data_IF_004912935544
#
_entry.id   IF_004912935544
#
_cell.length_a   1.000
_cell.length_b   1.000
_cell.length_c   1.000
_cell.angle_alpha   90.00
_cell.angle_beta   90.00
_cell.angle_gamma   90.00
#
_symmetry.space_group_name_H-M   'P 1'
#
loop_
_entity.id
_entity.type
_entity.pdbx_description
1 polymer ?
#
# COMPACT_ATOMS: atom_id res chain seq x y z
N UNK A 1 -20.02 -4.06 -0.20
CA UNK A 1 -18.87 -3.58 0.25
C UNK A 1 -18.13 -2.67 -0.67
N UNK A 2 -19.37 -0.97 -0.56
CA UNK A 2 -18.47 0.17 -1.67
C UNK A 2 -17.79 1.08 -1.01
N UNK A 3 -17.53 1.11 0.49
CA UNK A 3 -16.75 1.65 1.09
C UNK A 3 -15.47 1.22 0.81
N UNK A 4 -15.00 0.12 0.85
CA UNK A 4 -14.07 -0.26 0.58
C UNK A 4 -13.19 0.33 -1.03
N UNK A 5 -11.51 0.50 -0.93
CA UNK A 5 -11.04 1.94 -1.87
C UNK A 5 -10.47 0.46 -2.50
N UNK A 6 -10.87 0.48 -3.76
CA UNK A 6 -10.38 -0.53 -5.11
C UNK A 6 -9.00 0.47 -5.91
N UNK A 7 -7.93 -0.01 -6.68
CA UNK A 7 -7.46 0.24 -7.39
C UNK A 7 -8.21 0.10 -8.85
N UNK A 8 -7.57 1.16 -9.62
CA UNK A 8 -8.41 1.55 -10.64
C UNK A 8 -8.33 0.28 -11.71
N UNK A 9 -9.83 0.55 -12.20
CA UNK A 9 -9.88 -0.39 -13.16
C UNK A 9 -10.44 -1.97 -12.49
N UNK A 10 -10.12 -1.81 -11.24
CA UNK A 10 -10.84 -3.18 -10.32
C UNK A 10 -12.28 -2.85 -10.15
N UNK A 11 -12.71 -4.75 -9.66
CA UNK A 11 -14.67 -4.37 -9.42
C UNK A 11 -14.72 -5.50 -8.05
N UNK A 12 -15.59 -5.36 -7.30
CA UNK A 12 -16.19 -6.18 -6.59
C UNK A 12 -16.61 -7.42 -7.12
N UNK A 13 -16.31 -8.42 -6.70
CA UNK A 13 -16.97 -10.35 -7.11
C UNK A 13 -18.29 -10.44 -7.21
N UNK A 14 -19.23 -10.62 -7.59
CA UNK A 14 -20.59 -11.46 -6.95
C UNK A 14 -20.20 -12.30 -5.79
N UNK A 15 -19.24 -13.08 -5.26
CA UNK A 15 -19.08 -13.97 -4.18
C UNK A 15 -18.86 -13.00 -2.95
N UNK A 16 -18.31 -11.53 -3.70
CA UNK A 16 -18.34 -10.60 -2.28
C UNK A 16 -18.93 -9.92 -1.58
N UNK A 17 -20.34 -10.27 -2.32
CA UNK A 17 -21.42 -9.57 -2.12
C UNK A 17 -22.10 -10.08 -0.96
N UNK A 18 -22.16 -9.48 0.10
CA UNK A 18 -22.87 -10.09 0.97
C UNK A 18 -24.63 -10.23 1.49
N UNK A 19 -25.43 -11.33 1.37
CA UNK A 19 -26.53 -11.32 1.35
C UNK A 19 -27.11 -10.69 2.62
N UNK A 20 -28.44 -10.01 2.80
CA UNK A 20 -28.79 -10.15 4.21
C UNK A 20 -29.64 -11.00 4.51
N UNK A 21 -29.18 -11.67 5.83
CA UNK A 21 -29.69 -12.70 6.63
C UNK A 21 -29.66 -12.40 7.91
N UNK A 22 -29.80 -11.14 8.17
CA UNK A 22 -29.88 -10.67 9.72
C UNK A 22 -31.16 -10.44 10.06
N UNK A 23 -31.62 -10.67 11.05
CA UNK A 23 -33.21 -10.36 11.62
C UNK A 23 -33.34 -8.72 12.13
N UNK A 24 -34.30 -8.47 12.86
CA UNK A 24 -34.50 -7.12 12.51
C UNK A 24 -34.26 -6.91 14.37
N UNK A 25 -32.85 -5.57 14.36
CA UNK A 25 -32.06 -5.03 15.28
C UNK A 25 -33.37 -4.88 16.53
N UNK A 26 -33.13 -4.87 17.42
CA UNK A 26 -34.42 -4.94 18.61
C UNK A 26 -34.44 -3.63 19.58
N UNK A 27 -33.48 -2.62 18.68
CA UNK A 27 -32.92 -1.41 19.31
C UNK A 27 -32.51 -1.12 20.30
N UNK A 28 -31.75 -1.80 21.45
CA UNK A 28 -31.40 -2.89 22.36
C UNK A 28 -29.87 -2.60 22.32
N UNK A 29 -29.33 -1.97 24.12
CA UNK A 29 -27.81 -1.89 23.67
C UNK A 29 -26.42 -2.99 23.15
N UNK A 30 -25.73 -2.52 22.63
CA UNK A 30 -25.06 -3.97 21.28
C UNK A 30 -24.23 -4.57 22.66
N UNK A 31 -23.59 -4.28 23.83
CA UNK A 31 -22.91 -5.38 24.82
C UNK A 31 -23.90 -6.42 25.54
N UNK A 32 -24.99 -6.13 25.69
CA UNK A 32 -26.30 -6.99 25.80
C UNK A 32 -26.84 -8.02 24.97
N UNK A 33 -26.81 -7.85 23.93
CA UNK A 33 -27.69 -8.53 22.73
C UNK A 33 -27.55 -9.94 22.63
N UNK A 34 -26.57 -10.24 23.09
CA UNK A 34 -26.56 -12.05 22.81
C UNK A 34 -27.70 -12.62 24.03
N UNK A 35 -27.78 -11.79 25.82
CA UNK A 35 -28.84 -12.54 26.48
C UNK A 35 -29.92 -12.53 26.40
N UNK A 36 -30.65 -11.54 25.26
CA UNK A 36 -31.57 -11.25 24.67
C UNK A 36 -31.89 -11.82 23.27
N UNK A 37 -30.87 -12.21 22.52
CA UNK A 37 -31.11 -13.03 20.95
C UNK A 37 -32.27 -14.00 21.27
N UNK A 38 -31.92 -14.81 20.50
CA UNK A 38 -33.16 -16.18 20.51
C UNK A 38 -31.30 -17.00 19.99
N UNK A 39 -30.22 -16.62 19.27
CA UNK A 39 -29.16 -16.68 19.56
C UNK A 39 -28.54 -17.33 20.81
N UNK A 40 -28.95 -16.90 22.08
CA UNK A 40 -28.15 -16.82 23.18
C UNK A 40 -27.24 -18.21 23.72
N UNK A 41 -28.00 -19.56 22.76
CA UNK A 41 -27.36 -20.71 23.32
C UNK A 41 -25.53 -20.91 22.10
N UNK A 42 -25.78 -20.36 21.28
CA UNK A 42 -24.62 -19.99 20.25
C UNK A 42 -23.56 -19.41 20.56
N UNK A 43 -24.06 -18.11 21.68
CA UNK A 43 -22.94 -17.32 22.30
C UNK A 43 -22.48 -17.79 23.72
N UNK A 44 -23.14 -18.71 24.19
CA UNK A 44 -22.79 -19.43 25.62
C UNK A 44 -21.61 -20.42 24.76
N UNK A 45 -22.11 -21.42 23.94
CA UNK A 45 -20.99 -21.86 23.14
C UNK A 45 -19.92 -21.21 22.67
N UNK A 46 -19.58 -20.09 22.38
CA UNK A 46 -18.41 -19.42 21.96
C UNK A 46 -17.35 -19.34 22.84
N UNK A 47 -18.04 -18.79 24.33
CA UNK A 47 -17.65 -17.97 25.18
C UNK A 47 -16.45 -17.18 24.50
N UNK A 48 -16.69 -16.00 24.20
CA UNK A 48 -16.06 -14.86 23.84
C UNK A 48 -15.01 -14.20 25.25
N UNK A 49 -14.88 -14.24 26.21
CA UNK A 49 -14.36 -14.16 27.42
C UNK A 49 -13.26 -14.99 27.46
N UNK A 50 -12.62 -15.62 27.02
CA UNK A 50 -11.66 -16.63 27.10
C UNK A 50 -11.64 -17.86 27.65
N UNK A 51 -11.31 -18.55 26.98
CA UNK A 51 -10.49 -19.50 26.93
C UNK A 51 -10.46 -20.02 25.41
N UNK A 52 -9.13 -19.34 24.63
CA UNK A 52 -8.95 -19.89 23.02
C UNK A 52 -8.69 -20.99 22.59
N UNK A 53 -8.38 -21.87 24.24
CA UNK A 53 -7.86 -23.45 24.25
C UNK A 53 -9.36 -24.62 23.99
N UNK A 54 -10.31 -23.80 23.79
CA UNK A 54 -11.44 -24.70 23.34
C UNK A 54 -12.40 -24.99 22.15
N UNK A 55 -11.87 -23.91 21.36
CA UNK A 55 -12.89 -23.75 20.22
C UNK A 55 -12.45 -25.10 18.78
N UNK A 56 -11.56 -25.40 18.66
CA UNK A 56 -11.16 -26.20 18.18
C UNK A 56 -11.80 -27.54 18.03
N UNK A 57 -13.05 -27.49 19.02
CA UNK A 57 -13.88 -28.70 19.21
C UNK A 57 -14.76 -28.68 19.17
N UNK A 58 -15.70 -27.62 18.44
CA UNK A 58 -16.72 -27.49 18.16
C UNK A 58 -17.19 -27.25 16.73
N UNK A 59 -17.96 -28.78 16.51
CA UNK A 59 -18.33 -28.76 14.86
C UNK A 59 -20.01 -28.13 14.86
N UNK A 60 -20.09 -27.35 14.49
CA UNK A 60 -21.33 -26.97 14.09
C UNK A 60 -22.03 -27.49 12.65
N UNK A 61 -23.37 -28.26 13.59
CA UNK A 61 -24.46 -28.82 11.79
C UNK A 61 -24.80 -27.32 10.71
N UNK A 62 -24.46 -27.83 10.02
CA UNK A 62 -24.93 -26.82 8.37
C UNK A 62 -26.31 -25.53 9.28
N UNK A 63 -27.28 -26.35 10.11
CA UNK A 63 -28.44 -25.20 10.40
C UNK A 63 -27.88 -24.30 11.33
N UNK A 64 -26.70 -24.91 12.40
CA UNK A 64 -26.23 -23.73 13.12
C UNK A 64 -25.21 -23.06 12.65
N UNK A 65 -24.74 -23.02 11.82
CA UNK A 65 -23.59 -22.57 10.94
C UNK A 65 -24.68 -21.58 10.30
N UNK A 66 -25.69 -21.79 9.57
CA UNK A 66 -26.63 -20.91 9.31
C UNK A 66 -27.00 -19.82 10.50
N UNK A 67 -27.13 -20.24 12.04
CA UNK A 67 -27.97 -19.71 12.61
C UNK A 67 -26.89 -18.51 13.29
N UNK A 68 -25.77 -19.36 13.20
CA UNK A 68 -24.48 -18.26 13.75
C UNK A 68 -24.30 -17.27 12.73
N UNK A 69 -24.37 -17.61 11.69
CA UNK A 69 -23.98 -16.38 10.30
C UNK A 69 -25.47 -15.47 10.53
N UNK A 70 -26.61 -15.24 10.86
CA UNK A 70 -27.51 -14.79 11.17
C UNK A 70 -27.46 -13.89 12.43
N UNK A 71 -26.60 -14.70 13.41
CA UNK A 71 -26.64 -13.91 14.71
C UNK A 71 -25.25 -12.80 14.24
N UNK A 72 -24.41 -13.25 13.97
CA UNK A 72 -23.27 -12.50 13.58
C UNK A 72 -23.34 -11.11 12.76
N UNK A 73 -23.91 -11.64 11.48
CA UNK A 73 -24.78 -10.39 11.06
C UNK A 73 -25.55 -9.86 11.81
N UNK A 74 -26.26 -9.66 12.39
CA UNK A 74 -27.27 -9.36 13.37
C UNK A 74 -26.90 -8.46 14.19
N UNK A 75 -25.79 -8.50 14.93
CA UNK A 75 -24.94 -8.22 16.18
C UNK A 75 -24.05 -7.43 15.80
N UNK A 76 -22.94 -8.19 14.97
CA UNK A 76 -21.71 -7.49 14.56
C UNK A 76 -21.98 -6.35 13.66
N UNK A 77 -22.47 -6.20 12.69
CA UNK A 77 -22.68 -5.56 12.01
C UNK A 77 -23.89 -4.74 11.89
N UNK A 78 -24.84 -5.27 11.88
CA UNK A 78 -26.12 -4.19 12.26
C UNK A 78 -26.65 -3.73 13.53
N UNK A 79 -26.27 -4.19 14.66
CA UNK A 79 -26.18 -3.60 15.75
C UNK A 79 -25.03 -2.89 16.14
N UNK A 80 -23.41 -3.01 15.72
CA UNK A 80 -22.50 -2.28 15.82
C UNK A 80 -22.77 -0.65 15.23
N UNK A 81 -23.66 -1.04 13.73
CA UNK A 81 -23.79 0.86 13.08
C UNK A 81 -24.72 1.18 14.16
N UNK A 82 -25.66 0.76 14.77
CA UNK A 82 -26.82 1.36 15.40
C UNK A 82 -26.27 1.50 16.46
N UNK A 83 -25.24 0.87 17.61
CA UNK A 83 -24.52 1.38 18.53
C UNK A 83 -23.77 2.78 18.34
N UNK A 84 -22.95 2.87 17.12
CA UNK A 84 -22.42 4.09 16.74
C UNK A 84 -23.26 5.18 16.30
N UNK A 85 -24.05 4.69 15.62
CA UNK A 85 -24.75 5.78 14.75
C UNK A 85 -26.23 6.20 14.47
N UNK A 86 -26.77 5.65 15.67
CA UNK A 86 -28.29 5.27 16.25
C UNK A 86 -29.09 5.21 15.27
N UNK A 87 -30.43 5.69 14.75
CA UNK A 87 -31.26 5.91 13.84
C UNK A 87 -30.44 5.45 12.02
N UNK A 88 -29.53 6.09 12.05
CA UNK A 88 -28.98 6.19 10.91
C UNK A 88 -27.87 5.00 10.50
N UNK A 89 -27.79 3.88 11.51
CA UNK A 89 -27.22 3.45 11.96
C UNK A 89 -28.36 1.59 11.31
N UNK A 90 -29.54 2.00 11.23
CA UNK A 90 -30.34 0.98 11.11
C UNK A 90 -30.04 0.25 9.49
N UNK A 91 -30.48 -1.06 9.66
CA UNK A 91 -30.38 -1.66 8.59
C UNK A 91 -31.12 -1.37 7.11
N UNK A 92 -31.83 -0.69 7.09
CA UNK A 92 -32.91 0.22 6.03
C UNK A 92 -31.90 1.33 5.38
N UNK A 93 -30.69 1.67 6.22
CA UNK A 93 -29.79 2.62 5.11
C UNK A 93 -28.69 1.42 4.17
N UNK A 94 -28.46 0.47 4.57
CA UNK A 94 -27.50 -0.61 4.12
C UNK A 94 -28.13 -1.37 3.53
N UNK A 95 -29.21 -2.02 3.25
CA UNK A 95 -30.02 -3.01 2.42
C UNK A 95 -30.71 -2.40 0.98
N UNK A 96 -30.06 -3.08 0.23
CA UNK A 96 -30.33 -2.90 -1.29
C UNK A 96 -30.76 -4.06 -1.96
N UNK A 97 -32.34 -4.06 -2.45
CA UNK A 97 -32.19 -5.37 -3.50
C UNK A 97 -31.54 -5.38 -4.70
N UNK A 98 -30.87 -6.53 -5.26
CA UNK A 98 -30.17 -7.05 -6.30
C UNK A 98 -31.30 -7.88 -6.81
N UNK A 99 -30.01 -7.66 -8.54
CA UNK A 99 -31.27 -8.39 -9.56
C UNK A 99 -30.44 -9.40 -10.40
N UNK A 100 -30.36 -10.32 -10.51
CA UNK A 100 -29.27 -11.49 -11.47
C UNK A 100 -28.81 -10.42 -12.51
N UNK A 101 -27.99 -11.64 -13.77
CA UNK A 101 -27.74 -11.03 -15.07
C UNK A 101 -28.99 -11.09 -15.55
N UNK A 102 -29.65 -11.65 -15.84
CA UNK A 102 -31.39 -12.09 -16.33
C UNK A 102 -32.15 -10.96 -16.26
N UNK A 103 -32.03 -9.85 -15.00
CA UNK A 103 -32.82 -8.57 -14.50
C UNK A 103 -33.36 -9.16 -13.78
N UNK A 104 -33.48 -10.40 -12.47
CA UNK A 104 -34.47 -10.99 -12.19
C UNK A 104 -34.13 -10.59 -10.64
N UNK A 105 -34.90 -10.37 -9.14
CA UNK A 105 -34.86 -10.37 -8.21
C UNK A 105 -34.25 -11.69 -7.60
N UNK A 106 -33.01 -10.85 -6.89
CA UNK A 106 -31.84 -12.06 -6.58
C UNK A 106 -31.69 -11.83 -5.12
N UNK A 107 -32.54 -10.99 -4.47
CA UNK A 107 -32.76 -11.18 -3.12
C UNK A 107 -32.57 -9.44 -2.34
N UNK A 108 -32.25 -9.58 -1.29
CA UNK A 108 -31.31 -8.70 -0.58
C UNK A 108 -30.40 -8.51 -0.04
N UNK A 109 -29.43 -7.64 -0.61
CA UNK A 109 -27.75 -7.91 0.01
C UNK A 109 -27.24 -6.23 0.99
N UNK A 110 -26.41 -6.29 1.71
CA UNK A 110 -25.55 -5.45 2.52
C UNK A 110 -24.88 -4.58 1.19
N UNK A 111 -25.00 -3.06 1.33
CA UNK A 111 -24.53 -2.23 0.95
C UNK A 111 -24.31 -1.17 1.55
N UNK A 112 -22.63 -0.94 1.56
CA UNK A 112 -22.35 0.22 2.31
C UNK A 112 -21.90 1.29 1.70
N UNK A 113 -22.92 1.85 0.56
CA UNK A 113 -23.23 2.96 -0.07
C UNK A 113 -23.03 4.25 0.67
N UNK A 114 -24.04 4.43 1.99
CA UNK A 114 -24.28 5.45 2.74
C UNK A 114 -23.24 5.19 3.91
N UNK A 115 -22.28 4.35 4.08
CA UNK A 115 -21.64 4.62 5.45
C UNK A 115 -20.46 5.58 4.99
N UNK A 116 -20.03 6.10 4.31
CA UNK A 116 -19.04 6.99 4.37
C UNK A 116 -19.44 8.44 4.63
N UNK A 117 -20.55 8.48 3.77
CA UNK A 117 -21.77 10.33 4.22
C UNK A 117 -22.24 9.77 5.66
N UNK A 118 -22.61 9.20 6.69
CA UNK A 118 -23.36 9.08 7.31
C UNK A 118 -21.97 8.72 8.54
N UNK A 119 -20.87 8.39 8.33
CA UNK A 119 -19.60 8.20 8.86
C UNK A 119 -18.71 9.88 8.97
N UNK A 120 -18.91 10.05 8.11
CA UNK A 120 -18.55 11.72 8.01
C UNK A 120 -19.35 13.28 9.01
N UNK A 121 -20.13 12.29 8.98
CA UNK A 121 -21.67 13.48 9.29
C UNK A 121 -21.61 13.25 10.96
N UNK A 122 -21.68 11.78 11.73
CA UNK A 122 -21.03 11.33 12.95
C UNK A 122 -19.36 12.17 13.40
N UNK A 123 -18.92 11.87 12.64
CA UNK A 123 -17.29 12.18 13.32
C UNK A 123 -17.18 13.90 13.33
N UNK A 124 -18.07 14.61 12.42
CA UNK A 124 -17.93 15.90 12.38
C UNK A 124 -19.17 16.11 13.50
N UNK A 125 -19.76 16.03 13.94
CA UNK A 125 -20.92 15.93 15.23
C UNK A 125 -19.89 15.95 16.21
N UNK A 126 -19.05 15.00 16.03
CA UNK A 126 -18.06 14.79 17.75
C UNK A 126 -17.19 15.50 17.58
N UNK A 127 -16.38 16.35 16.65
CA UNK A 127 -15.22 16.84 16.20
C UNK A 127 -15.13 18.35 17.57
N UNK A 128 -15.73 18.76 17.60
CA UNK A 128 -16.18 20.21 18.86
C UNK A 128 -16.16 19.08 20.32
N UNK A 129 -15.78 17.95 20.51
CA UNK A 129 -16.61 17.26 21.76
C UNK A 129 -14.89 17.16 21.97
N UNK A 130 -14.37 16.61 21.46
CA UNK A 130 -12.71 16.27 21.57
C UNK A 130 -12.42 16.51 23.23
N UNK A 131 -11.86 15.40 23.85
CA UNK A 131 -11.14 15.22 24.96
C UNK A 131 -12.21 15.87 26.35
N UNK A 132 -13.64 15.79 26.10
CA UNK A 132 -14.37 16.11 27.13
C UNK A 132 -14.92 14.21 27.95
N UNK A 133 -14.98 14.36 29.02
CA UNK A 133 -15.63 13.33 29.82
C UNK A 133 -16.23 12.93 29.14
N UNK A 134 -17.48 13.29 28.09
CA UNK A 134 -18.49 12.54 27.66
C UNK A 134 -17.78 12.03 26.32
N UNK A 135 -17.02 12.35 25.53
CA UNK A 135 -16.44 11.82 24.74
C UNK A 135 -15.47 10.67 24.89
N UNK A 136 -14.78 10.57 26.32
CA UNK A 136 -14.00 9.95 26.83
C UNK A 136 -14.74 8.31 27.36
N UNK A 137 -15.95 8.67 27.77
CA UNK A 137 -16.97 7.56 28.03
C UNK A 137 -17.53 7.03 26.74
N UNK A 138 -17.68 7.62 25.77
CA UNK A 138 -18.19 7.29 24.77
C UNK A 138 -17.32 6.38 23.96
N UNK A 139 -16.18 6.86 24.04
CA UNK A 139 -15.11 6.11 23.30
C UNK A 139 -14.95 4.43 24.47
N UNK A 140 -14.53 4.53 25.50
CA UNK A 140 -14.22 3.57 26.20
C UNK A 140 -15.01 2.30 26.06
N UNK A 141 -16.74 2.51 25.64
CA UNK A 141 -18.00 2.01 25.54
C UNK A 141 -17.75 1.57 24.60
N UNK A 142 -17.29 2.37 22.89
CA UNK A 142 -17.21 1.73 21.80
C UNK A 142 -16.31 0.67 21.45
N UNK A 143 -14.80 0.97 22.57
CA UNK A 143 -14.24 0.39 22.38
C UNK A 143 -14.28 -1.35 22.40
N UNK A 144 -15.11 -0.71 24.02
CA UNK A 144 -15.36 -2.25 24.56
C UNK A 144 -16.52 -2.91 23.45
N UNK A 145 -17.13 -2.09 22.42
CA UNK A 145 -17.76 -3.25 21.70
C UNK A 145 -17.55 -3.76 20.42
N UNK A 146 -16.58 -2.53 20.29
CA UNK A 146 -15.43 -3.46 19.17
C UNK A 146 -14.52 -4.50 19.47
N UNK A 147 -14.24 -4.48 20.89
CA UNK A 147 -13.10 -5.44 20.96
C UNK A 147 -14.24 -6.91 21.57
N UNK A 148 -15.48 -6.73 21.91
CA UNK A 148 -16.09 -8.04 21.99
C UNK A 148 -16.48 -8.34 20.20
N UNK A 149 -16.58 -7.44 19.49
CA UNK A 149 -16.80 -7.98 17.92
C UNK A 149 -15.78 -8.66 17.68
N UNK A 150 -14.48 -8.68 17.94
CA UNK A 150 -13.23 -8.77 17.22
C UNK A 150 -12.97 -10.16 18.49
N UNK A 151 -13.25 -10.05 19.63
CA UNK A 151 -13.70 -11.63 20.15
C UNK A 151 -14.42 -12.88 19.49
N UNK A 152 -15.44 -12.13 19.32
CA UNK A 152 -16.33 -12.84 18.97
C UNK A 152 -16.31 -13.84 17.56
N UNK A 153 -15.66 -12.86 16.34
CA UNK A 153 -15.11 -13.05 15.25
C UNK A 153 -13.94 -14.05 14.85
N UNK A 154 -13.20 -13.72 16.45
CA UNK A 154 -11.88 -14.68 16.15
C UNK A 154 -12.33 -15.92 17.11
N UNK A 155 -13.22 -15.92 17.46
CA UNK A 155 -14.25 -17.18 18.20
C UNK A 155 -14.79 -18.02 17.04
N UNK A 156 -15.93 -17.77 16.15
CA UNK A 156 -16.31 -18.24 15.54
C UNK A 156 -15.53 -18.45 14.29
N UNK A 157 -14.79 -17.86 13.84
CA UNK A 157 -13.39 -17.72 12.47
C UNK A 157 -13.13 -18.79 12.60
N UNK A 158 -12.24 -19.23 14.00
CA UNK A 158 -11.45 -20.96 13.61
C UNK A 158 -12.47 -22.17 13.30
N UNK A 159 -13.74 -22.15 13.95
CA UNK A 159 -14.17 -23.75 13.66
C UNK A 159 -15.59 -23.89 12.97
N UNK A 160 -16.29 -22.83 12.63
CA UNK A 160 -17.51 -23.01 11.89
C UNK A 160 -17.67 -23.09 10.21
N UNK A 161 -16.48 -22.64 9.89
CA UNK A 161 -16.83 -22.89 8.20
C UNK A 161 -17.91 -21.60 7.60
N UNK A 162 -17.18 -20.47 8.56
CA UNK A 162 -18.32 -19.67 7.81
C UNK A 162 -18.06 -19.17 6.39
N UNK A 163 -19.29 -18.39 5.98
CA UNK A 163 -19.41 -18.25 4.58
C UNK A 163 -18.09 -16.66 4.43
N UNK A 164 -17.19 -16.94 3.70
CA UNK A 164 -16.65 -16.29 3.15
C UNK A 164 -16.83 -14.22 2.91
N UNK A 165 -18.23 -14.14 2.47
CA UNK A 165 -18.69 -13.48 2.39
C UNK A 165 -19.45 -12.05 3.60
N UNK A 166 -19.33 -13.27 4.28
CA UNK A 166 -19.99 -12.73 5.62
C UNK A 166 -19.02 -12.41 6.33
N UNK A 167 -17.81 -13.04 6.83
CA UNK A 167 -16.77 -12.53 7.29
C UNK A 167 -16.14 -11.11 7.00
N UNK A 168 -15.73 -11.83 5.43
CA UNK A 168 -15.48 -10.06 4.46
C UNK A 168 -16.35 -8.53 5.40
N UNK A 169 -17.48 -9.08 5.16
CA UNK A 169 -18.44 -7.64 5.21
C UNK A 169 -18.61 -7.26 6.82
N UNK A 170 -18.45 -8.27 7.47
CA UNK A 170 -18.32 -8.16 9.20
C UNK A 170 -16.97 -7.04 9.27
N UNK A 171 -15.70 -7.98 8.88
CA UNK A 171 -14.18 -7.17 9.43
C UNK A 171 -14.04 -5.94 8.83
N UNK A 172 -14.42 -5.57 7.48
CA UNK A 172 -14.50 -4.56 7.27
C UNK A 172 -14.91 -3.41 7.28
N UNK A 173 -16.26 -3.74 7.40
CA UNK A 173 -17.34 -2.67 8.56
C UNK A 173 -16.70 -2.14 10.07
N UNK A 174 -16.75 -3.31 10.56
CA UNK A 174 -16.23 -2.81 12.12
C UNK A 174 -14.92 -2.51 11.92
N UNK A 175 -14.12 -2.59 11.23
CA UNK A 175 -12.60 -2.32 10.96
C UNK A 175 -12.99 -0.53 10.28
N UNK A 176 -13.73 -0.44 9.53
CA UNK A 176 -13.96 0.94 9.21
C UNK A 176 -14.83 1.46 10.35
N UNK A 177 -15.34 1.30 11.16
CA UNK A 177 -16.37 1.45 12.31
C UNK A 177 -15.24 1.63 13.64
N UNK A 178 -14.25 1.11 13.75
CA UNK A 178 -13.52 1.77 14.84
C UNK A 178 -12.45 2.21 14.49
N UNK A 179 -11.78 2.55 12.80
CA UNK A 179 -11.32 3.95 12.48
C UNK A 179 -12.03 5.51 12.54
N UNK A 180 -13.49 5.03 12.11
CA UNK A 180 -13.94 6.26 12.37
C UNK A 180 -14.29 6.81 13.98
N UNK A 181 -14.58 6.06 14.89
CA UNK A 181 -14.57 6.34 16.28
C UNK A 181 -13.25 6.86 16.65
N UNK A 182 -12.00 5.88 16.42
CA UNK A 182 -10.47 6.74 17.20
C UNK A 182 -10.40 8.02 15.96
N UNK A 183 -10.91 8.46 15.19
CA UNK A 183 -10.16 9.35 14.42
C UNK A 183 -11.36 10.76 15.12
N UNK A 184 -12.99 10.29 15.22
CA UNK A 184 -13.75 11.33 15.61
C UNK A 184 -13.47 11.32 17.11
N UNK A 185 -13.03 10.61 17.72
CA UNK A 185 -12.85 10.95 19.44
C UNK A 185 -11.60 11.23 19.76
N UNK A 186 -10.41 11.73 18.47
CA UNK A 186 -9.11 12.30 18.46
C UNK A 186 -8.47 11.07 19.43
N UNK A 187 -8.16 9.81 19.39
CA UNK A 187 -7.60 8.78 20.59
C UNK A 187 -5.96 9.02 20.25
N UNK A 188 -5.55 9.32 21.08
CA UNK A 188 -3.66 9.78 21.24
C UNK A 188 -2.69 8.71 21.20
N UNK A 189 -3.48 7.18 20.99
CA UNK A 189 -2.48 6.15 20.86
C UNK A 189 -2.12 5.64 22.06
N UNK A 190 -2.39 6.08 23.43
CA UNK A 190 -2.18 5.43 24.72
C UNK A 190 -3.32 4.42 25.34
N UNK A 191 -4.52 3.81 24.60
CA UNK A 191 -5.30 3.23 24.63
C UNK A 191 -6.31 2.21 23.47
N UNK A 192 -5.20 1.33 22.80
CA UNK A 192 -5.47 1.00 21.54
C UNK A 192 -6.07 -0.81 21.89
N UNK A 193 -7.09 -0.48 21.15
CA UNK A 193 -8.27 -2.12 21.13
C UNK A 193 -7.41 -2.74 19.53
N UNK A 194 -7.35 -4.18 20.80
CA UNK A 194 -6.43 -4.82 20.12
C UNK A 194 -6.85 -4.94 18.56
N UNK A 195 -5.25 -5.21 17.97
CA UNK A 195 -5.29 -5.48 16.75
C UNK A 195 -6.44 -6.43 15.90
N UNK A 196 -6.67 -6.58 14.61
CA UNK A 196 -7.01 -7.03 14.05
C UNK A 196 -5.95 -8.18 13.26
N UNK A 197 -5.05 -8.60 14.23
CA UNK A 197 -4.10 -9.42 13.70
C UNK A 197 -3.64 -10.89 13.57
N UNK A 198 -5.18 -11.67 13.91
CA UNK A 198 -4.95 -12.85 14.05
C UNK A 198 -5.66 -13.94 13.01
N UNK A 199 -5.81 -13.24 12.07
CA UNK A 199 -6.89 -13.40 11.31
C UNK A 199 -6.46 -14.56 9.58
N UNK A 200 -5.33 -15.09 10.18
CA UNK A 200 -4.06 -15.81 8.85
C UNK A 200 -5.15 -16.27 8.11
N UNK A 201 -6.04 -17.74 8.10
CA UNK A 201 -6.97 -18.36 7.75
C UNK A 201 -7.58 -17.81 6.51
N UNK A 202 -8.10 -16.44 6.67
CA UNK A 202 -9.44 -15.93 6.13
C UNK A 202 -8.92 -15.22 5.06
N UNK A 203 -7.16 -14.51 4.78
CA UNK A 203 -6.89 -13.95 4.61
C UNK A 203 -6.03 -14.70 3.15
N UNK A 204 -6.06 -15.87 3.08
CA UNK A 204 -5.42 -16.72 2.22
C UNK A 204 -6.01 -16.55 0.80
N UNK A 205 -7.09 -15.93 0.24
CA UNK A 205 -7.51 -15.64 -0.73
C UNK A 205 -7.01 -14.86 -1.04
N UNK A 206 -7.11 -13.14 -0.54
CA UNK A 206 -6.14 -12.25 -0.67
C UNK A 206 -4.60 -12.50 -1.45
N UNK A 207 -3.84 -13.62 -0.48
CA UNK A 207 -2.68 -13.92 -0.89
C UNK A 207 -2.33 -14.74 -2.56
N UNK A 208 -3.29 -15.75 -2.25
CA UNK A 208 -3.50 -16.20 -3.49
C UNK A 208 -3.75 -15.25 -4.99
N UNK A 209 -5.13 -13.96 -4.65
CA UNK A 209 -5.31 -13.55 -5.80
C UNK A 209 -3.93 -12.36 -5.88
N UNK A 210 -3.41 -11.61 -4.83
CA UNK A 210 -1.77 -11.27 -4.98
C UNK A 210 -1.04 -11.83 -5.77
N UNK A 211 -0.88 -12.95 -5.60
CA UNK A 211 0.02 -14.03 -6.77
C UNK A 211 -0.34 -14.03 -8.29
N UNK A 212 -1.57 -14.68 -7.99
CA UNK A 212 -2.66 -14.23 -9.21
C UNK A 212 -2.04 -12.88 -10.15
N UNK A 213 -1.94 -11.82 -9.11
CA UNK A 213 -2.08 -10.41 -10.07
C UNK A 213 -0.71 -9.94 -10.18
N UNK A 214 0.18 -11.11 -9.82
CA UNK A 214 1.91 -11.29 -10.27
C UNK A 214 2.92 -10.55 -9.01
N UNK A 215 1.78 -10.44 -7.78
CA UNK A 215 3.02 -10.13 -6.92
C UNK A 215 4.39 -11.13 -6.38
N UNK A 216 5.51 -10.79 -6.08
CA UNK A 216 6.38 -11.40 -5.57
C UNK A 216 5.95 -12.01 -4.36
N UNK A 217 6.56 -13.29 -4.03
CA UNK A 217 6.15 -13.98 -2.94
C UNK A 217 7.11 -13.03 -1.87
N UNK A 218 8.17 -12.55 -1.64
CA UNK A 218 8.59 -11.58 -0.79
C UNK A 218 7.87 -10.62 -0.28
N UNK A 219 7.72 -9.81 -1.80
CA UNK A 219 6.42 -9.28 -0.95
C UNK A 219 5.47 -9.28 -0.67
N UNK A 220 4.64 -10.49 -1.17
CA UNK A 220 3.32 -10.80 -0.46
C UNK A 220 3.82 -11.48 1.31
N UNK A 221 4.75 -11.89 1.46
CA UNK A 221 5.25 -12.61 2.93
C UNK A 221 5.32 -10.69 3.67
N UNK A 222 5.94 -10.13 3.30
CA UNK A 222 6.12 -8.72 3.67
C UNK A 222 5.14 -8.14 3.94
N UNK A 223 4.01 -7.84 3.43
CA UNK A 223 2.71 -7.01 3.13
C UNK A 223 1.81 -8.23 3.99
N UNK A 224 1.53 -9.09 4.14
CA UNK A 224 1.04 -10.57 5.36
C UNK A 224 1.61 -9.97 6.31
N UNK A 225 3.25 -9.79 6.71
CA UNK A 225 3.35 -9.22 7.94
C UNK A 225 2.49 -7.80 8.85
N UNK A 226 3.21 -7.16 7.91
CA UNK A 226 2.49 -5.77 7.87
C UNK A 226 1.19 -5.35 8.43
N UNK A 227 0.36 -6.12 7.24
CA UNK A 227 -0.81 -6.01 7.45
C UNK A 227 -1.68 -6.58 8.97
N UNK A 228 -0.96 -7.92 9.12
CA UNK A 228 -0.97 -8.51 10.73
C UNK A 228 -0.62 -7.65 11.86
N UNK A 229 0.36 -6.18 11.98
CA UNK A 229 0.90 -5.56 12.80
C UNK A 229 -0.05 -4.44 12.76
N UNK A 230 -0.94 -4.27 11.87
CA UNK A 230 -1.75 -2.79 11.84
C UNK A 230 -2.93 -3.32 11.50
N UNK A 231 -3.63 -4.86 11.74
CA UNK A 231 -4.68 -4.93 11.59
C UNK A 231 -5.55 -5.18 10.09
N UNK A 232 -4.63 -4.80 9.00
CA UNK A 232 -4.61 -4.43 7.73
C UNK A 232 -5.39 -5.49 6.83
N UNK A 233 -7.07 -5.96 6.84
CA UNK A 233 -7.85 -6.25 6.32
C UNK A 233 -7.66 -5.44 4.74
N UNK A 234 -8.53 -4.38 4.88
CA UNK A 234 -8.27 -3.25 3.87
C UNK A 234 -7.13 -2.83 2.65
N UNK A 235 -5.72 -2.93 3.74
CA UNK A 235 -4.44 -3.40 2.80
C UNK A 235 -4.55 -4.39 1.59
N UNK A 236 -4.91 -5.91 2.56
CA UNK A 236 -4.57 -7.34 1.87
C UNK A 236 -5.99 -7.04 0.67
N UNK A 237 -6.77 -6.23 1.24
CA UNK A 237 -7.78 -7.16 0.29
C UNK A 237 -7.30 -5.70 -1.38
N UNK A 238 -7.33 -4.55 -0.63
CA UNK A 238 -6.43 -3.46 -1.98
C UNK A 238 -5.46 -4.20 -2.45
N UNK A 239 -4.45 -4.80 -2.11
CA UNK A 239 -3.44 -5.10 -2.40
C UNK A 239 -3.67 -6.08 -3.42
N UNK A 240 -4.72 -7.07 -3.14
CA UNK A 240 -5.21 -8.29 -3.69
C UNK A 240 -5.32 -7.83 -5.08
N UNK A 241 -6.17 -6.63 -4.90
CA UNK A 241 -7.08 -6.18 -6.40
C UNK A 241 -5.70 -5.42 -7.39
N UNK A 242 -4.72 -5.06 -7.05
CA UNK A 242 -4.21 -4.16 -7.79
C UNK A 242 -2.39 -5.07 -8.44
N UNK A 243 -2.95 -5.05 -9.47
CA UNK A 243 -1.76 -5.45 -10.67
C UNK A 243 -0.54 -5.44 -10.54
N UNK A 244 0.28 -6.05 -10.65
CA UNK A 244 1.91 -5.51 -10.30
C UNK A 244 2.35 -5.96 -11.78
N UNK A 245 3.34 -4.97 -12.27
CA UNK A 245 3.70 -5.09 -13.68
C UNK A 245 4.47 -6.08 -13.78
N UNK A 246 4.23 -6.77 -14.44
CA UNK A 246 5.34 -7.77 -14.89
C UNK A 246 6.58 -8.26 -15.46
N UNK A 247 7.38 -7.03 -15.35
CA UNK A 247 8.77 -6.06 -15.34
C UNK A 247 9.78 -7.56 -15.32
N UNK A 248 9.55 -8.04 -14.09
CA UNK A 248 10.91 -8.89 -13.90
C UNK A 248 10.36 -10.38 -13.19
N UNK A 249 10.87 -11.36 -13.52
CA UNK A 249 10.51 -12.60 -13.37
C UNK A 249 11.44 -13.01 -12.26
N UNK A 250 9.84 -13.46 -11.07
CA UNK A 250 9.51 -13.50 -9.56
C UNK A 250 9.56 -14.75 -9.85
N UNK A 251 9.62 -16.08 -10.86
CA UNK A 251 9.53 -17.57 -11.08
C UNK A 251 10.53 -18.16 -9.38
N UNK A 252 12.16 -17.63 -9.31
CA UNK A 252 12.68 -17.97 -8.94
C UNK A 252 13.07 -17.24 -6.90
N UNK A 253 11.80 -16.34 -7.11
CA UNK A 253 11.69 -15.48 -5.52
C UNK A 253 11.19 -16.58 -4.13
N UNK A 254 11.89 -16.49 -3.13
CA UNK A 254 11.23 -17.26 -1.60
C UNK A 254 10.45 -16.58 -0.82
N UNK A 255 10.38 -16.32 -0.06
CA UNK A 255 9.12 -16.15 1.07
C UNK A 255 10.03 -14.89 1.75
N UNK A 256 11.42 -15.11 1.54
CA UNK A 256 12.14 -14.19 2.63
C UNK A 256 13.11 -12.91 1.28
N UNK A 257 12.73 -13.33 0.45
CA UNK A 257 14.05 -12.75 -0.41
C UNK A 257 13.62 -12.65 -2.33
N UNK A 258 12.89 -11.88 -2.53
CA UNK A 258 12.93 -11.36 -4.45
C UNK A 258 14.32 -11.38 -4.45
N UNK A 259 14.35 -12.61 -5.29
CA UNK A 259 15.55 -12.95 -6.31
C UNK A 259 15.76 -12.01 -7.80
N UNK A 260 14.54 -11.27 -7.75
CA UNK A 260 14.24 -10.70 -9.13
C UNK A 260 15.35 -9.11 -8.75
N UNK A 261 14.91 -8.80 -7.69
CA UNK A 261 15.83 -7.51 -7.32
C UNK A 261 17.03 -7.42 -6.38
N UNK A 262 17.81 -8.71 -6.73
CA UNK A 262 19.00 -9.13 -5.78
C UNK A 262 20.02 -8.56 -7.36
N UNK A 263 20.73 -7.32 -7.14
CA UNK A 263 21.82 -6.78 -7.67
C UNK A 263 23.14 -8.28 -8.00
N UNK A 264 23.39 -8.57 -9.43
CA UNK A 264 24.63 -8.78 -9.27
C UNK A 264 25.72 -8.27 -9.74
N UNK A 265 26.53 -8.04 -8.86
CA UNK A 265 27.98 -7.06 -8.79
C UNK A 265 28.91 -7.22 -10.10
N UNK A 266 28.45 -8.81 -10.37
CA UNK A 266 29.47 -9.45 -11.22
C UNK A 266 29.05 -9.99 -12.59
N UNK A 267 27.56 -10.13 -13.07
CA UNK A 267 26.78 -10.49 -13.74
C UNK A 267 26.22 -10.13 -14.92
N UNK A 268 25.23 -9.29 -14.74
CA UNK A 268 24.53 -8.31 -15.31
C UNK A 268 24.82 -6.95 -15.91
N UNK A 269 25.16 -7.28 -17.44
CA UNK A 269 25.19 -6.15 -18.55
C UNK A 269 24.04 -4.69 -18.19
N UNK A 270 24.52 -3.76 -18.48
CA UNK A 270 23.68 -2.58 -18.33
C UNK A 270 22.48 -2.82 -19.39
N UNK A 271 21.04 -2.40 -19.00
CA UNK A 271 19.84 -2.58 -20.12
C UNK A 271 19.51 -1.61 -20.87
N UNK A 272 19.38 -1.99 -22.24
CA UNK A 272 19.08 -0.55 -23.21
C UNK A 272 17.10 -0.95 -23.09
N UNK A 273 16.90 0.75 -23.56
CA UNK A 273 15.46 0.67 -23.51
C UNK A 273 15.13 0.80 -24.42
N UNK A 274 15.83 0.78 -25.83
CA UNK A 274 15.86 0.63 -27.51
C UNK A 274 16.09 -0.61 -27.26
N UNK A 275 15.21 -1.19 -28.95
CA UNK A 275 15.83 -2.03 -29.07
C UNK A 275 16.58 -2.16 -30.86
N UNK A 276 17.29 -0.82 -30.73
CA UNK A 276 18.28 -1.11 -32.30
C UNK A 276 19.73 -1.48 -31.50
N UNK A 277 19.92 -2.06 -32.54
CA UNK A 277 21.34 -3.34 -32.59
C UNK A 277 22.59 -2.65 -32.18
N UNK A 278 22.77 -1.23 -32.41
CA UNK A 278 23.62 -0.64 -32.54
C UNK A 278 23.60 0.69 -31.44
N UNK A 279 23.12 0.88 -30.38
CA UNK A 279 22.60 1.65 -29.11
C UNK A 279 24.25 2.61 -28.61
N UNK A 280 24.81 1.40 -28.44
CA UNK A 280 26.23 1.54 -28.06
C UNK A 280 26.23 2.22 -26.47
N UNK A 281 27.00 2.62 -25.53
CA UNK A 281 27.40 2.76 -24.42
C UNK A 281 28.03 4.33 -24.45
N UNK A 282 28.05 5.05 -23.76
CA UNK A 282 28.43 6.81 -23.32
C UNK A 282 29.16 6.76 -21.94
N UNK A 283 30.04 6.75 -21.76
CA UNK A 283 31.14 7.19 -20.92
C UNK A 283 31.11 8.64 -20.33
N UNK A 284 31.68 8.91 -19.52
CA UNK A 284 32.22 10.19 -18.61
C UNK A 284 33.42 10.09 -18.98
N UNK A 285 34.52 11.63 -19.25
CA UNK A 285 35.69 11.89 -19.10
C UNK A 285 35.89 11.93 -17.52
N UNK A 286 36.43 10.81 -17.56
CA UNK A 286 37.00 10.32 -15.55
C UNK A 286 37.78 11.45 -15.21
N UNK A 287 38.70 12.07 -16.16
CA UNK A 287 39.93 12.81 -15.31
C UNK A 287 38.86 14.14 -15.08
N UNK A 288 38.43 14.41 -15.98
CA UNK A 288 37.54 15.62 -15.69
C UNK A 288 36.57 15.42 -14.05
N UNK A 289 35.95 14.58 -14.18
CA UNK A 289 35.02 14.17 -13.03
C UNK A 289 35.96 13.99 -12.05
N UNK A 290 37.03 13.38 -11.93
CA UNK A 290 38.13 13.17 -10.50
C UNK A 290 38.34 14.55 -10.02
N UNK A 291 38.76 15.60 -11.34
CA UNK A 291 39.10 16.43 -11.03
C UNK A 291 38.17 17.92 -10.30
N UNK A 292 36.83 17.58 -9.81
CA UNK A 292 35.97 17.98 -9.22
C UNK A 292 36.13 18.12 -8.19
N UNK A 293 36.37 16.78 -7.34
CA UNK A 293 36.81 16.46 -6.70
C UNK A 293 38.12 16.63 -5.62
N UNK A 294 39.02 17.10 -6.01
CA UNK A 294 40.52 17.74 -6.17
C UNK A 294 40.09 18.99 -5.84
N UNK A 295 39.07 19.57 -5.82
CA UNK A 295 38.56 20.97 -5.59
C UNK A 295 37.83 20.95 -4.43
N UNK A 296 37.29 20.00 -3.70
CA UNK A 296 36.48 19.83 -2.82
C UNK A 296 35.21 20.21 -3.12
N UNK A 297 34.23 20.01 -4.55
CA UNK A 297 33.04 19.99 -5.20
C UNK A 297 33.01 18.31 -5.64
N UNK A 298 31.85 18.57 -6.06
CA UNK A 298 31.27 17.06 -7.27
C UNK A 298 30.77 17.24 -8.49
N UNK A 299 31.39 16.53 -9.56
CA UNK A 299 31.01 16.53 -11.01
C UNK A 299 29.27 16.46 -11.51
N UNK A 300 29.07 16.93 -12.07
CA UNK A 300 27.44 16.73 -13.08
C UNK A 300 27.81 16.93 -14.21
N UNK A 301 26.75 16.49 -14.88
CA UNK A 301 26.55 16.36 -16.23
C UNK A 301 25.92 17.30 -17.13
N UNK A 302 26.21 17.89 -17.64
CA UNK A 302 25.62 18.54 -18.70
C UNK A 302 25.41 17.96 -20.24
N UNK A 303 24.24 17.59 -20.34
CA UNK A 303 23.88 17.22 -21.51
C UNK A 303 23.62 17.96 -22.65
N UNK A 304 24.66 17.82 -24.05
CA UNK A 304 24.55 18.65 -25.03
C UNK A 304 23.83 17.17 -25.80
N UNK A 305 23.37 18.03 -27.31
CA UNK A 305 22.98 17.83 -28.59
C UNK A 305 21.60 16.35 -28.62
N UNK A 306 21.27 16.54 -27.26
CA UNK A 306 20.38 15.50 -27.27
C UNK A 306 19.06 15.68 -27.74
N UNK A 307 18.60 15.40 -29.11
CA UNK A 307 17.39 15.83 -30.13
C UNK A 307 17.80 14.56 -30.76
N UNK A 308 19.13 13.80 -30.65
CA UNK A 308 19.18 12.03 -31.44
C UNK A 308 20.21 11.41 -30.21
N UNK A 309 19.69 10.05 -30.75
CA UNK A 309 21.06 8.98 -29.81
C UNK A 309 22.37 9.32 -30.21
N UNK A 310 22.09 9.52 -31.78
CA UNK A 310 23.65 9.09 -32.39
C UNK A 310 24.51 10.81 -31.64
N UNK A 311 23.87 12.03 -31.88
CA UNK A 311 24.76 13.36 -31.54
C UNK A 311 24.70 13.30 -29.52
N UNK A 312 23.88 13.00 -28.65
CA UNK A 312 24.00 12.73 -27.44
C UNK A 312 25.43 12.76 -27.12
N UNK A 313 25.87 14.03 -26.34
CA UNK A 313 27.22 14.36 -25.48
C UNK A 313 26.79 14.58 -24.25
N UNK A 314 27.60 14.27 -23.35
CA UNK A 314 27.73 14.64 -21.61
C UNK A 314 29.17 15.20 -21.17
N UNK A 315 28.88 16.58 -20.66
CA UNK A 315 30.43 17.20 -20.26
C UNK A 315 30.39 17.18 -18.63
N UNK A 316 31.28 17.55 -18.08
CA UNK A 316 31.51 17.15 -16.36
C UNK A 316 31.54 19.01 -15.78
N UNK A 317 30.77 19.43 -15.67
CA UNK A 317 30.62 20.51 -14.89
C UNK A 317 30.82 20.34 -13.35
N UNK A 318 31.20 21.13 -12.45
CA UNK A 318 31.17 21.77 -11.36
C UNK A 318 30.32 22.02 -10.59
N UNK A 319 30.33 21.79 -9.28
CA UNK A 319 28.90 22.27 -8.20
C UNK A 319 29.49 23.58 -7.40
N UNK A 320 31.13 23.71 -7.83
CA UNK A 320 31.59 25.06 -7.60
C UNK A 320 31.22 26.52 -8.75
N UNK A 321 30.87 26.23 -9.79
CA UNK A 321 30.52 26.57 -10.54
C UNK A 321 28.91 26.45 -10.94
N UNK A 322 28.15 25.56 -10.96
CA UNK A 322 26.70 25.37 -10.65
C UNK A 322 25.98 25.26 -9.75
N UNK A 323 24.88 25.59 -9.41
CA UNK A 323 24.79 25.41 -8.00
C UNK A 323 23.21 24.63 -8.14
N UNK A 324 22.14 24.62 -8.56
CA UNK A 324 21.27 24.45 -9.30
C UNK A 324 21.51 23.11 -10.04
N UNK A 325 20.79 21.66 -9.95
CA UNK A 325 21.10 20.39 -10.56
C UNK A 325 19.74 19.41 -10.14
N UNK A 326 19.78 18.43 -10.79
CA UNK A 326 19.26 17.15 -10.63
C UNK A 326 19.66 16.16 -10.16
N UNK A 327 19.30 15.56 -8.85
CA UNK A 327 19.93 14.15 -8.86
C UNK A 327 18.70 13.20 -9.08
N UNK A 328 19.73 11.65 -9.88
CA UNK A 328 18.90 11.10 -10.71
C UNK A 328 18.85 9.65 -9.45
N UNK A 329 17.74 9.33 -8.88
CA UNK A 329 17.48 8.15 -7.64
C UNK A 329 16.87 7.22 -8.79
N UNK A 330 17.49 6.16 -9.19
CA UNK A 330 17.27 5.00 -9.75
C UNK A 330 17.85 3.64 -8.98
N UNK A 331 17.08 2.53 -9.74
CA UNK A 331 17.58 1.12 -8.93
C UNK A 331 18.76 0.53 -9.68
N UNK A 332 19.64 -0.06 -9.38
CA UNK A 332 20.15 -0.92 -9.99
C UNK A 332 19.89 -1.60 -10.66
N UNK A 333 19.33 -2.88 -10.05
CA UNK A 333 18.72 -4.21 -10.36
C UNK A 333 17.76 -3.73 -11.58
N UNK A 334 17.47 -2.44 -12.54
CA UNK A 334 16.98 -2.57 -13.60
C UNK A 334 17.90 -2.34 -14.47
N UNK A 335 19.42 -2.97 -14.56
CA UNK A 335 20.35 -2.46 -15.23
C UNK A 335 20.74 -1.23 -15.47
N UNK A 336 20.40 0.21 -14.28
CA UNK A 336 21.43 1.27 -14.99
C UNK A 336 22.29 1.56 -14.10
N UNK A 337 22.68 0.39 -13.43
CA UNK A 337 24.34 0.47 -12.62
C UNK A 337 25.50 -0.59 -13.55
N UNK A 338 27.06 -0.04 -13.85
CA UNK A 338 27.40 -0.66 -14.03
C UNK A 338 28.97 -0.67 -13.45
N UNK A 339 29.53 -1.76 -12.85
CA UNK A 339 30.09 -1.99 -11.56
C UNK A 339 31.75 -1.86 -12.22
N UNK A 340 32.16 -1.52 -13.99
CA UNK A 340 33.23 -2.14 -14.41
C UNK A 340 33.57 -0.77 -15.39
N UNK A 341 32.73 0.52 -15.27
CA UNK A 341 32.63 1.65 -15.73
C UNK A 341 31.86 2.65 -16.19
N UNK A 342 32.21 4.22 -15.88
CA UNK A 342 31.49 5.23 -15.28
C UNK A 342 30.63 5.59 -16.90
N UNK A 343 29.74 4.39 -17.42
CA UNK A 343 29.28 4.54 -18.48
C UNK A 343 28.24 3.66 -18.79
N UNK A 344 26.96 4.47 -19.31
CA UNK A 344 25.61 3.74 -19.41
C UNK A 344 25.17 3.82 -20.75
N UNK A 345 23.83 2.89 -21.38
CA UNK A 345 23.41 2.93 -22.57
C UNK A 345 22.78 4.13 -23.35
N UNK A 346 23.50 4.80 -24.71
CA UNK A 346 23.03 6.00 -24.77
C UNK A 346 21.27 6.35 -24.76
N UNK A 347 21.02 5.12 -25.01
CA UNK A 347 19.14 5.85 -25.10
C UNK A 347 18.90 5.62 -23.25
N UNK A 348 19.16 4.77 -22.54
CA UNK A 348 18.95 5.43 -21.41
C UNK A 348 19.64 6.95 -20.68
N UNK A 349 20.77 7.40 -21.27
CA UNK A 349 20.96 8.70 -20.90
C UNK A 349 20.22 9.75 -21.82
N UNK A 350 19.62 9.49 -22.90
CA UNK A 350 18.74 10.12 -23.34
C UNK A 350 17.68 10.57 -23.01
N UNK A 351 16.83 8.86 -22.59
CA UNK A 351 15.84 9.46 -21.83
C UNK A 351 15.66 10.14 -20.48
N UNK A 352 17.17 9.99 -19.43
CA UNK A 352 17.15 10.93 -18.47
C UNK A 352 17.28 12.22 -19.20
N UNK A 353 18.18 12.50 -20.06
CA UNK A 353 18.37 14.08 -20.68
C UNK A 353 17.27 14.56 -20.92
N UNK A 354 15.99 14.09 -21.16
CA UNK A 354 15.09 14.57 -21.96
C UNK A 354 13.84 14.84 -20.72
N UNK A 355 13.93 14.09 -19.90
CA UNK A 355 13.31 13.85 -18.44
C UNK A 355 13.87 15.04 -18.02
N UNK A 356 14.94 15.14 -17.60
CA UNK A 356 15.52 16.37 -16.84
C UNK A 356 15.73 17.53 -17.31
N UNK A 357 15.45 17.60 -18.69
CA UNK A 357 15.06 19.16 -19.74
C UNK A 357 13.25 19.57 -19.30
N UNK A 358 12.31 18.20 -19.46
CA UNK A 358 10.80 18.62 -19.43
C UNK A 358 10.96 19.06 -17.63
N UNK A 359 11.45 18.61 -16.56
CA UNK A 359 11.43 18.87 -15.22
C UNK A 359 11.94 20.39 -15.28
N UNK A 360 13.36 20.38 -15.94
CA UNK A 360 13.61 21.72 -15.28
C UNK A 360 12.97 22.97 -15.84
N UNK A 361 12.20 22.90 -16.93
CA UNK A 361 11.50 23.99 -17.76
C UNK A 361 10.18 23.81 -16.83
N UNK A 362 9.72 23.14 -16.73
CA UNK A 362 8.39 23.02 -15.32
C UNK A 362 8.66 23.93 -13.90
N UNK A 363 9.90 23.60 -13.93
CA UNK A 363 10.41 24.28 -12.32
C UNK A 363 11.16 26.06 -13.05
N UNK A 364 11.09 26.27 -14.06
CA UNK A 364 11.04 27.84 -14.40
C UNK A 364 12.79 27.86 -14.34
N UNK A 365 13.83 26.96 -14.98
CA UNK A 365 15.11 26.72 -14.79
C UNK A 365 15.33 26.52 -16.72
N UNK A 366 16.71 26.85 -16.38
CA UNK A 366 17.41 26.21 -17.78
C UNK A 366 17.64 25.11 -17.77
N UNK A 367 17.98 23.89 -18.34
CA UNK A 367 18.59 22.82 -18.43
C UNK A 367 19.42 22.75 -17.46
N UNK A 368 18.97 22.00 -16.45
CA UNK A 368 19.56 21.72 -15.42
C UNK A 368 21.01 20.58 -15.47
N UNK A 369 21.99 20.68 -15.03
CA UNK A 369 23.17 19.65 -14.86
C UNK A 369 22.14 18.64 -14.22
N UNK A 370 22.39 17.00 -14.43
CA UNK A 370 22.46 16.22 -13.41
C UNK A 370 23.52 15.38 -13.04
N UNK A 371 23.00 14.51 -11.56
CA UNK A 371 23.70 13.99 -11.02
C UNK A 371 23.37 12.43 -10.66
N UNK A 372 24.09 11.44 -11.66
CA UNK A 372 23.95 10.15 -11.76
C UNK A 372 24.70 9.38 -10.98
N UNK A 373 25.04 8.20 -9.61
CA UNK A 373 25.84 7.86 -9.11
C UNK A 373 26.86 7.10 -10.09
N UNK A 374 26.66 5.99 -10.77
CA UNK A 374 27.21 5.59 -11.86
C UNK A 374 28.05 5.72 -12.78
N UNK A 375 27.86 7.19 -13.23
CA UNK A 375 28.16 8.35 -13.79
C UNK A 375 28.93 9.00 -13.23
N UNK A 376 28.82 9.85 -12.07
CA UNK A 376 29.29 10.59 -11.45
C UNK A 376 30.47 10.35 -10.44
N UNK A 377 30.30 8.83 -9.75
CA UNK A 377 31.07 8.20 -8.85
C UNK A 377 32.52 7.70 -9.09
N UNK A 378 33.19 8.07 -9.26
CA UNK A 378 34.69 7.73 -10.05
C UNK A 378 34.66 6.03 -10.02
N UNK A 379 34.69 5.38 -10.63
CA UNK A 379 34.94 4.26 -10.80
C UNK A 379 36.67 3.42 -10.44
N UNK A 380 37.28 4.05 -11.00
CA UNK A 380 38.52 4.25 -11.57
C UNK A 380 39.78 5.13 -10.36
N UNK A 381 38.83 5.29 -9.70
CA UNK A 381 39.36 5.95 -8.26
C UNK A 381 38.95 5.70 -7.22
N UNK A 382 39.63 4.51 -6.41
CA UNK A 382 38.68 4.13 -5.03
C UNK A 382 38.82 5.43 -4.34
N UNK A 383 39.93 6.83 -3.53
CA UNK A 383 39.66 7.31 -2.81
C UNK A 383 38.30 8.33 -3.18
N UNK A 384 38.54 8.99 -4.49
CA UNK A 384 37.32 9.95 -4.94
C UNK A 384 35.89 9.27 -5.07
N UNK A 385 35.84 7.90 -5.07
CA UNK A 385 34.62 6.78 -4.92
C UNK A 385 34.41 6.72 -3.77
N UNK A 386 35.35 6.92 -2.80
CA UNK A 386 35.03 6.87 -1.23
C UNK A 386 34.35 7.89 -0.60
N UNK A 387 34.79 9.45 -0.89
CA UNK A 387 34.38 10.62 -1.33
C UNK A 387 32.75 10.67 -1.93
N UNK A 388 32.74 9.85 -2.85
CA UNK A 388 31.31 10.51 -3.49
C UNK A 388 30.41 9.73 -2.61
N UNK A 389 30.86 8.43 -2.28
CA UNK A 389 29.60 7.57 -1.41
C UNK A 389 29.24 8.31 -0.08
N UNK A 390 30.29 9.25 0.98
CA UNK A 390 30.17 10.27 1.82
C UNK A 390 29.68 10.96 1.43
N UNK A 391 29.65 11.73 0.48
CA UNK A 391 28.73 13.05 -0.04
C UNK A 391 27.04 12.68 -0.49
N UNK A 392 26.71 11.45 -0.46
CA UNK A 392 25.43 10.83 -0.60
C UNK A 392 24.04 11.70 -0.28
N UNK A 393 23.98 11.61 0.94
CA UNK A 393 23.48 12.73 1.89
C UNK A 393 23.59 14.42 1.31
N UNK A 394 24.20 14.71 1.29
CA UNK A 394 24.55 15.63 0.60
C UNK A 394 24.38 16.52 -0.63
N UNK A 395 24.58 15.66 -1.55
CA UNK A 395 24.30 15.37 -3.21
C UNK A 395 22.51 15.19 -3.01
N UNK A 396 21.33 14.50 -2.59
CA UNK A 396 19.96 14.66 -2.65
C UNK A 396 19.70 15.47 -1.91
N UNK A 397 19.87 16.28 -1.02
CA UNK A 397 19.80 17.00 0.11
C UNK A 397 20.41 18.75 -0.70
N UNK A 398 21.39 18.20 -1.51
CA UNK A 398 21.37 19.65 -2.04
C UNK A 398 20.65 20.15 -3.07
N UNK A 399 20.40 19.21 -3.93
CA UNK A 399 19.38 19.49 -5.06
C UNK A 399 18.53 19.71 -5.26
N UNK A 400 17.50 20.32 -6.22
CA UNK A 400 16.98 21.55 -7.10
C UNK A 400 15.35 20.60 -7.28
N UNK A 401 16.04 19.50 -7.76
CA UNK A 401 15.08 18.32 -8.26
C UNK A 401 15.69 16.81 -8.15
N UNK A 402 14.66 16.16 -6.90
CA UNK A 402 15.13 14.33 -7.46
C UNK A 402 14.24 14.08 -8.29
N UNK A 403 14.89 13.51 -9.54
CA UNK A 403 13.88 12.67 -10.55
C UNK A 403 14.24 11.00 -9.78
N UNK A 404 13.20 10.50 -9.64
CA UNK A 404 13.17 8.91 -9.56
C UNK A 404 12.53 8.19 -10.77
N UNK A 405 14.25 7.59 -11.30
CA UNK A 405 13.58 6.37 -12.18
C UNK A 405 13.40 4.61 -12.10
N UNK A 406 12.65 4.52 -12.39
CA UNK A 406 11.84 2.87 -11.56
C UNK A 406 11.15 2.24 -12.50
N UNK A 407 11.47 1.10 -13.34
CA UNK A 407 10.87 0.39 -14.39
C UNK A 407 9.83 -0.08 -14.12
N UNK A 408 9.30 -0.41 -13.08
CA UNK A 408 7.55 -0.54 -12.34
C UNK A 408 6.64 0.46 -12.57
N UNK A 409 7.35 1.58 -11.99
CA UNK A 409 6.25 2.64 -11.70
C UNK A 409 6.50 3.36 -13.01
N UNK A 410 7.52 3.33 -14.07
CA UNK A 410 7.52 3.81 -15.22
C UNK A 410 6.32 2.97 -16.51
N UNK A 411 6.13 1.95 -16.32
CA UNK A 411 4.95 1.80 -16.79
C UNK A 411 3.80 1.68 -16.68
N UNK A 412 3.23 2.50 -15.70
CA UNK A 412 1.84 3.12 -15.26
C UNK A 412 1.66 4.25 -16.15
N UNK A 413 0.28 4.30 -16.88
CA UNK A 413 -0.13 5.78 -17.32
C UNK A 413 -0.79 6.49 -15.63
N UNK A 414 -0.28 7.16 -15.41
CA UNK A 414 -0.41 8.02 -14.32
C UNK A 414 -2.47 9.02 -14.49
N UNK A 415 -2.67 8.86 -15.62
CA UNK A 415 -3.69 9.19 -16.17
C UNK A 415 -5.21 8.67 -16.06
N UNK A 416 -5.62 8.89 -14.81
CA UNK A 416 -6.98 8.42 -13.98
C UNK A 416 -6.69 7.68 -12.97
N UNK A 417 -5.39 7.24 -12.51
CA UNK A 417 -4.92 7.10 -10.87
C UNK A 417 -5.59 8.34 -10.22
N UNK A 418 -5.74 7.32 -8.70
CA UNK A 418 -6.25 8.41 -7.84
C UNK A 418 -5.05 8.77 -7.17
N UNK A 419 -4.86 9.40 -6.31
CA UNK A 419 -3.50 9.49 -5.30
C UNK A 419 -3.33 8.62 -4.18
N UNK A 420 -4.21 7.97 -4.11
CA UNK A 420 -4.17 6.63 -3.48
C UNK A 420 -3.33 5.43 -4.14
N UNK A 421 -3.93 4.84 -4.93
CA UNK A 421 -3.09 4.12 -6.07
C UNK A 421 -1.81 5.02 -6.43
N UNK A 422 -1.72 5.77 -6.81
CA UNK A 422 -0.46 6.70 -7.01
C UNK A 422 0.70 6.14 -5.85
N UNK A 423 0.32 6.91 -4.79
CA UNK A 423 0.88 6.41 -3.61
C UNK A 423 1.48 5.17 -3.32
N UNK A 424 0.26 3.97 -3.46
CA UNK A 424 0.12 2.56 -3.43
C UNK A 424 1.65 2.13 -4.08
N UNK A 425 1.58 2.55 -5.42
CA UNK A 425 2.46 2.24 -6.37
C UNK A 425 3.86 2.68 -6.77
N UNK A 426 3.98 3.98 -5.53
CA UNK A 426 5.43 4.21 -5.17
C UNK A 426 5.54 3.29 -4.03
N UNK A 427 4.84 3.28 -2.93
CA UNK A 427 5.14 2.30 -1.71
C UNK A 427 5.49 0.94 -2.12
N UNK A 428 5.01 0.53 -2.95
CA UNK A 428 5.01 -0.91 -3.56
C UNK A 428 5.94 -1.43 -4.59
N UNK A 429 6.67 -0.12 -5.17
CA UNK A 429 7.89 -0.48 -5.92
C UNK A 429 9.10 -1.14 -5.73
N UNK A 430 10.00 -1.55 -6.54
CA UNK A 430 11.29 -2.02 -6.17
C UNK A 430 12.06 -1.03 -5.29
N UNK A 431 11.93 0.34 -6.08
CA UNK A 431 12.87 1.58 -5.32
C UNK A 431 12.85 1.72 -3.70
N UNK A 432 11.44 1.53 -3.18
CA UNK A 432 10.97 1.45 -1.80
C UNK A 432 11.89 0.34 -0.71
N UNK A 433 12.47 -0.57 -1.47
CA UNK A 433 13.04 -2.04 -0.59
C UNK A 433 14.50 -1.58 -0.69
N UNK A 434 14.99 -0.23 -0.98
CA UNK A 434 16.31 0.33 -1.10
C UNK A 434 16.62 0.98 0.46
N UNK A 435 17.87 0.81 0.39
CA UNK A 435 18.49 1.18 1.84
C UNK A 435 18.88 3.15 1.62
N UNK A 436 18.58 3.54 0.28
CA UNK A 436 18.93 4.63 0.35
C UNK A 436 17.63 5.94 -0.30
N UNK A 437 16.94 4.85 -0.32
CA UNK A 437 15.18 5.31 -0.79
C UNK A 437 15.04 6.61 0.48
N UNK A 438 15.69 6.80 1.75
CA UNK A 438 15.28 7.55 2.28
C UNK A 438 16.14 9.55 1.71
N UNK A 439 17.23 8.77 2.19
CA UNK A 439 18.19 10.15 1.45
C UNK A 439 17.76 10.67 0.25
N UNK A 440 17.06 9.36 -0.83
CA UNK A 440 16.80 9.96 -2.07
C UNK A 440 15.68 10.77 -2.44
N UNK A 441 14.49 9.78 -1.50
CA UNK A 441 12.98 10.63 -2.23
C UNK A 441 12.99 11.90 -0.54
N UNK A 442 13.22 11.71 0.83
CA UNK A 442 12.98 12.66 1.45
C UNK A 442 13.76 14.01 2.25
N UNK A 443 15.03 13.94 1.63
CA UNK A 443 16.04 15.07 2.09
C UNK A 443 15.64 16.36 0.80
N UNK A 444 15.36 16.03 -0.37
CA UNK A 444 15.29 17.10 -1.27
C UNK A 444 14.77 18.42 -0.80
N UNK A 445 15.00 19.62 -1.14
CA UNK A 445 15.05 21.15 -0.64
C UNK A 445 13.10 21.17 -0.57
#
# INVERSE_FOLDING_TARGET
>A
MEHLLLPHGASVGEDECAPFIAIDWDDGPFLTYPERSIFVHLHEELNPKGDYHVLEKINFTVAQTRSLETFIQTWLVFGLLHEIFGRQGRASEFVVPRLDSAGRYAGRFLSTTALLGIATNWAESWAHLTDTDEANRLLDHLNECISVAFGVLNAAGLPAHLTPWLLWSTVSVTQTLQWVVDKALQYNGTKSVRTWSDWDSHIEVFIARMHSNGWCPADVKKWRLIAGLQGGFQLLYYLSRMKQPQVKNHNRCIADVCMATQYDMYGQATVHRCAAEYCGTMGVDDEAMIATFDDGHFGLLEFQDAEDIASLRAVVVSTKDVRDYIAISHVWADGMDNPHANQLPRCQLLHIAEAARQLSRQAGHANLPVWLDTMCCPINSPSHRSTCLMLMRQIYQGATIVLLVDTQIERYNLSGLDSVEINARALFSSWMTRLWTLQEGALTK
#
